data_IF_204460372433
#
_entry.id   IF_204460372433
#
_cell.length_a   1.000
_cell.length_b   1.000
_cell.length_c   1.000
_cell.angle_alpha   90.00
_cell.angle_beta   90.00
_cell.angle_gamma   90.00
#
_symmetry.space_group_name_H-M   'P 1'
#
loop_
_entity.id
_entity.type
_entity.pdbx_description
1 polymer ?
#
# COMPACT_ATOMS: atom_id res chain seq x y z
N UNK A 1 13.40 -0.32 13.38
CA UNK A 1 11.89 -0.15 13.02
C UNK A 1 11.44 1.01 11.68
N UNK A 2 10.45 0.67 11.21
CA UNK A 2 10.24 1.34 9.82
C UNK A 2 9.27 1.90 10.09
N UNK A 3 9.21 2.91 10.08
CA UNK A 3 7.73 4.42 9.68
C UNK A 3 7.21 4.69 8.74
N UNK A 4 6.82 3.57 7.93
CA UNK A 4 6.17 4.20 6.31
C UNK A 4 5.24 4.85 6.96
N UNK A 5 4.09 3.81 7.44
CA UNK A 5 2.71 4.01 8.07
C UNK A 5 3.29 5.06 9.15
N UNK A 6 3.88 5.27 10.17
CA UNK A 6 3.67 6.62 11.04
C UNK A 6 3.86 7.91 10.51
N UNK A 7 4.11 7.98 9.12
CA UNK A 7 4.59 8.88 8.78
C UNK A 7 4.31 10.14 8.25
N UNK A 8 3.70 10.33 9.04
CA UNK A 8 3.12 11.51 8.53
C UNK A 8 4.28 12.15 8.87
N UNK A 9 4.67 12.48 8.67
CA UNK A 9 5.32 14.09 8.19
C UNK A 9 6.09 13.97 8.92
N UNK A 10 7.14 13.86 8.28
CA UNK A 10 8.70 14.33 7.95
C UNK A 10 8.55 15.86 7.61
N UNK A 11 7.63 15.90 7.02
CA UNK A 11 7.21 16.96 6.47
C UNK A 11 6.51 18.67 7.59
N UNK A 12 5.75 18.08 7.84
CA UNK A 12 4.92 19.05 9.32
C UNK A 12 6.01 19.53 9.85
N UNK A 13 6.62 19.97 9.85
CA UNK A 13 7.77 20.85 10.30
C UNK A 13 6.89 21.36 11.94
N UNK A 14 5.82 21.47 11.66
CA UNK A 14 4.37 22.09 12.96
C UNK A 14 4.27 21.84 13.80
N UNK A 15 4.86 21.17 14.96
CA UNK A 15 4.93 20.50 16.15
C UNK A 15 4.70 19.06 16.42
N UNK A 16 4.75 18.68 15.67
CA UNK A 16 4.83 17.28 15.82
C UNK A 16 6.31 16.46 16.45
N UNK A 17 5.66 15.93 17.69
CA UNK A 17 6.51 14.94 18.79
C UNK A 17 6.64 13.84 18.25
N UNK A 18 7.57 13.20 18.22
CA UNK A 18 7.66 11.95 17.50
C UNK A 18 7.84 10.65 18.80
N UNK A 19 7.12 11.69 19.76
CA UNK A 19 7.30 11.19 21.35
C UNK A 19 6.46 9.89 21.61
N UNK A 20 7.04 8.50 21.83
CA UNK A 20 6.58 7.57 21.97
C UNK A 20 5.98 6.40 20.90
N UNK A 21 6.16 6.68 19.73
CA UNK A 21 5.55 5.77 18.44
C UNK A 21 6.22 4.32 18.73
N UNK A 22 5.70 3.61 18.30
CA UNK A 22 6.46 2.01 18.53
C UNK A 22 6.88 1.57 16.93
N UNK A 23 8.36 1.30 16.91
CA UNK A 23 8.65 1.07 15.65
C UNK A 23 8.59 -0.50 15.21
N UNK A 24 7.03 -0.61 14.64
CA UNK A 24 6.81 -1.84 14.05
C UNK A 24 8.01 -2.47 13.25
N UNK A 25 7.68 -3.65 13.16
CA UNK A 25 8.51 -4.40 12.49
C UNK A 25 8.55 -4.13 10.66
N UNK A 26 9.42 -4.39 10.11
CA UNK A 26 8.82 -4.10 8.69
C UNK A 26 7.84 -5.28 7.86
N UNK A 27 7.03 -4.61 6.97
CA UNK A 27 5.84 -5.32 6.39
C UNK A 27 6.49 -6.93 5.38
N UNK A 28 7.76 -7.20 4.73
CA UNK A 28 8.56 -7.89 4.74
C UNK A 28 8.65 -9.29 5.72
N UNK A 29 8.91 -8.60 6.93
CA UNK A 29 8.50 -9.36 8.18
C UNK A 29 7.48 -9.84 8.76
N UNK A 30 6.86 -9.19 8.55
CA UNK A 30 5.04 -9.13 9.21
C UNK A 30 4.59 -10.58 7.53
N UNK A 31 4.86 -10.38 6.83
CA UNK A 31 4.48 -11.24 5.49
C UNK A 31 5.37 -12.76 5.34
N UNK A 32 6.59 -13.05 6.14
CA UNK A 32 7.17 -14.01 5.92
C UNK A 32 6.41 -14.55 7.22
N UNK A 33 5.78 -14.18 8.14
CA UNK A 33 4.92 -14.88 8.95
C UNK A 33 3.90 -15.98 8.60
N UNK A 34 3.11 -15.41 7.32
CA UNK A 34 1.93 -16.34 6.45
C UNK A 34 0.89 -16.11 7.40
N UNK A 35 0.94 -15.45 8.30
CA UNK A 35 -0.18 -15.36 9.11
C UNK A 35 -0.95 -14.36 9.26
N UNK A 36 -2.18 -14.33 8.54
CA UNK A 36 -3.00 -13.84 8.18
C UNK A 36 -4.15 -13.01 9.72
N UNK A 37 -4.05 -13.44 11.00
CA UNK A 37 -4.73 -12.94 11.88
C UNK A 37 -3.51 -12.44 12.32
N UNK A 38 -1.55 -12.42 12.47
CA UNK A 38 -1.08 -12.18 12.92
C UNK A 38 -0.76 -10.59 11.83
N UNK A 39 -1.47 -10.66 10.89
CA UNK A 39 -1.55 -9.45 10.25
C UNK A 39 -3.02 -8.61 10.47
N UNK A 40 -4.37 -9.10 10.51
CA UNK A 40 -4.69 -7.99 11.39
C UNK A 40 -4.42 -7.66 12.79
N UNK A 41 -4.10 -8.20 13.79
CA UNK A 41 -3.41 -7.72 14.86
C UNK A 41 -2.35 -6.53 14.20
N UNK A 42 -1.10 -6.73 13.36
CA UNK A 42 -0.75 -5.29 13.49
C UNK A 42 -1.42 -4.31 12.73
N UNK A 43 -2.02 -4.38 11.69
CA UNK A 43 -3.04 -3.38 11.03
C UNK A 43 -3.97 -2.80 12.26
N UNK A 44 -4.48 -3.76 13.00
CA UNK A 44 -5.21 -3.16 14.35
C UNK A 44 -4.53 -2.05 15.38
N UNK A 45 -2.78 -2.50 15.77
CA UNK A 45 -2.32 -1.72 16.85
C UNK A 45 -1.66 -0.64 16.07
N UNK A 46 -1.50 -0.75 14.93
CA UNK A 46 -1.00 0.67 14.20
C UNK A 46 -2.51 1.33 13.87
N UNK A 47 -3.42 1.34 14.07
CA UNK A 47 -4.56 1.79 13.50
C UNK A 47 -5.17 2.67 14.93
N UNK A 48 -4.97 1.45 15.94
CA UNK A 48 -4.75 2.11 17.38
C UNK A 48 -4.17 2.95 17.28
N UNK A 49 -2.76 2.71 17.44
CA UNK A 49 -1.85 4.05 17.35
C UNK A 49 -1.66 5.70 16.69
N UNK A 50 -2.16 5.54 15.08
CA UNK A 50 -2.63 6.49 14.28
C UNK A 50 -3.92 7.17 15.32
N UNK A 51 -5.03 5.98 15.32
CA UNK A 51 -5.92 7.19 16.14
C UNK A 51 -5.57 7.62 17.38
N UNK A 52 -4.99 7.10 18.44
CA UNK A 52 -4.26 7.87 19.26
C UNK A 52 -4.06 9.25 19.28
N UNK A 53 -2.99 8.95 18.29
CA UNK A 53 -2.48 10.18 17.60
C UNK A 53 -3.10 11.37 16.62
N UNK A 54 -4.48 10.81 16.56
CA UNK A 54 -5.57 12.03 15.89
C UNK A 54 -5.26 12.10 14.57
N UNK A 55 -4.74 11.12 13.74
CA UNK A 55 -4.58 10.93 12.55
C UNK A 55 -5.92 9.59 11.60
N UNK A 56 -6.34 10.50 10.87
CA UNK A 56 -7.49 9.99 9.95
C UNK A 56 -7.52 9.27 9.07
N UNK A 57 -5.86 9.19 8.35
CA UNK A 57 -5.65 8.26 7.27
C UNK A 57 -3.70 7.76 7.61
N UNK A 58 -3.88 6.33 7.29
CA UNK A 58 -2.29 5.71 7.76
C UNK A 58 -2.24 5.29 6.14
N UNK A 59 -0.85 5.96 6.13
CA UNK A 59 -0.23 5.61 4.37
C UNK A 59 0.00 4.62 4.40
N UNK A 60 -0.74 3.58 4.54
CA UNK A 60 0.37 1.85 3.97
C UNK A 60 -1.32 1.26 4.38
N UNK A 61 -1.52 -0.22 3.91
CA UNK A 61 -0.19 -1.10 3.56
C UNK A 61 0.38 -0.71 2.27
N UNK A 62 1.74 -0.89 2.00
CA UNK A 62 2.72 -0.84 0.84
C UNK A 62 2.32 -2.61 0.62
N UNK A 63 2.33 -2.32 -1.09
CA UNK A 63 1.60 -3.96 -1.19
C UNK A 63 2.32 -3.94 -2.90
N UNK A 64 3.77 -2.99 -3.35
CA UNK A 64 4.31 -3.81 -4.63
C UNK A 64 4.92 -4.61 -4.50
N UNK A 65 5.03 -5.51 -5.56
CA UNK A 65 5.96 -6.78 -5.88
C UNK A 65 7.20 -6.54 -5.81
N UNK A 66 8.24 -7.19 -5.30
CA UNK A 66 9.41 -6.82 -5.52
C UNK A 66 9.79 -7.49 -6.83
N UNK A 67 10.95 -6.73 -7.38
CA UNK A 67 11.44 -7.36 -9.21
C UNK A 67 12.98 -7.08 -8.70
N UNK A 68 13.47 -6.52 -7.35
CA UNK A 68 14.41 -6.52 -7.51
C UNK A 68 15.48 -5.87 -6.50
N UNK A 69 16.11 -6.87 -5.34
CA UNK A 69 16.83 -6.28 -4.33
C UNK A 69 16.73 -4.55 -4.17
N UNK A 70 17.21 -4.19 -5.10
CA UNK A 70 17.95 -2.88 -5.37
C UNK A 70 16.77 -1.65 -5.00
N UNK A 71 15.54 -1.96 -5.71
CA UNK A 71 14.53 -0.83 -4.90
C UNK A 71 14.88 0.12 -4.60
N UNK A 72 15.62 -0.23 -3.06
CA UNK A 72 15.06 1.32 -1.70
C UNK A 72 14.06 1.02 -1.10
N UNK A 73 12.93 0.94 -1.46
CA UNK A 73 11.66 0.57 -0.56
C UNK A 73 10.91 -0.91 -0.25
N UNK A 74 11.50 -2.14 -0.50
CA UNK A 74 11.29 -2.93 -0.66
C UNK A 74 11.01 -3.72 0.92
N UNK A 75 11.68 -2.82 1.95
CA UNK A 75 11.48 -2.94 3.63
C UNK A 75 9.54 -2.91 4.04
N UNK A 76 8.78 -1.73 2.62
CA UNK A 76 7.41 -1.75 3.25
C UNK A 76 6.49 -2.29 2.44
N UNK A 77 7.41 -3.26 2.12
CA UNK A 77 6.06 -4.14 1.12
C UNK A 77 6.42 -5.30 1.52
N UNK A 78 4.93 -6.22 1.27
CA UNK A 78 4.90 -7.58 1.74
C UNK A 78 5.72 -8.96 0.62
N UNK A 79 6.55 -8.48 -0.27
CA UNK A 79 7.51 -9.68 -0.98
C UNK A 79 7.35 -9.62 -2.13
N UNK A 80 7.70 -10.81 -2.84
CA UNK A 80 7.79 -11.12 -4.49
C UNK A 80 6.25 -11.81 -4.60
N UNK A 81 5.73 -12.32 -3.84
CA UNK A 81 4.44 -13.63 -4.03
C UNK A 81 3.31 -12.53 -4.10
N UNK A 82 2.53 -12.11 -5.31
CA UNK A 82 1.50 -11.86 -5.41
C UNK A 82 -0.12 -12.48 -4.19
N UNK A 83 0.27 -13.71 -4.39
CA UNK A 83 -1.26 -14.09 -3.50
C UNK A 83 -1.02 -14.08 -1.99
N UNK A 84 0.64 -14.03 -1.64
CA UNK A 84 0.67 -14.05 0.01
C UNK A 84 0.51 -12.57 0.00
N UNK A 85 0.84 -11.39 -0.90
CA UNK A 85 0.47 -10.35 -0.55
C UNK A 85 -0.93 -10.21 -0.50
N UNK A 86 -1.53 -10.72 -1.16
CA UNK A 86 -2.91 -10.12 -1.53
C UNK A 86 -3.65 -10.84 0.13
N UNK A 87 -3.33 -12.38 0.41
CA UNK A 87 -3.98 -12.57 1.17
C UNK A 87 -3.61 -11.54 2.60
N UNK A 88 -2.42 -11.22 2.38
CA UNK A 88 -2.03 -10.65 3.84
C UNK A 88 -2.70 -8.86 4.26
N UNK A 89 -2.46 -8.49 2.93
CA UNK A 89 -3.23 -6.98 2.98
C UNK A 89 -4.55 -6.57 3.51
N UNK A 90 -5.47 -7.84 3.11
CA UNK A 90 -6.97 -8.11 3.60
C UNK A 90 -7.03 -7.75 4.76
N UNK A 91 -6.41 -8.20 5.97
CA UNK A 91 -6.98 -8.44 7.41
C UNK A 91 -5.90 -7.53 7.74
N UNK A 92 -4.97 -7.16 7.36
CA UNK A 92 -3.85 -5.73 7.70
C UNK A 92 -5.34 -4.36 7.59
N UNK A 93 -6.10 -3.81 6.38
CA UNK A 93 -6.47 -3.09 5.95
C UNK A 93 -7.66 -3.52 7.25
N UNK A 94 -8.45 -4.59 7.09
CA UNK A 94 -9.87 -4.44 8.46
C UNK A 94 -9.14 -4.14 9.76
N UNK A 95 -8.15 -4.64 10.27
CA UNK A 95 -7.46 -3.87 11.47
C UNK A 95 -7.20 -2.52 11.66
N UNK A 96 -6.81 -1.89 10.25
CA UNK A 96 -6.71 -0.47 10.57
C UNK A 96 -7.52 0.20 10.60
N UNK A 97 -8.65 -0.35 9.81
CA UNK A 97 -10.40 0.44 9.98
C UNK A 97 -10.81 -0.07 11.13
N UNK A 98 -10.74 -0.96 11.60
CA UNK A 98 -11.50 -0.93 13.06
C UNK A 98 -11.28 -0.19 13.94
N UNK A 99 -10.39 0.58 13.84
CA UNK A 99 -10.21 2.03 14.70
C UNK A 99 -10.93 3.18 14.21
N UNK A 100 -11.13 3.31 13.04
CA UNK A 100 -12.03 4.47 12.23
C UNK A 100 -11.06 5.23 11.13
N UNK A 101 -9.59 4.49 11.00
CA UNK A 101 -8.59 5.07 10.50
C UNK A 101 -8.46 4.72 8.88
N UNK A 102 -8.63 5.63 7.94
CA UNK A 102 -8.44 4.63 6.72
C UNK A 102 -7.12 4.37 6.48
N UNK A 103 -7.45 2.95 5.77
CA UNK A 103 -5.64 2.66 5.38
C UNK A 103 -5.78 3.00 3.50
N UNK A 104 -4.83 3.66 3.54
CA UNK A 104 -4.51 3.77 2.31
C UNK A 104 -3.41 2.98 1.20
N UNK A 105 -3.45 1.84 0.84
CA UNK A 105 -3.22 1.13 0.05
C UNK A 105 -2.18 1.65 -0.90
N UNK A 106 -0.62 1.42 -1.16
CA UNK A 106 0.31 2.13 -1.54
C UNK A 106 0.78 1.04 -2.63
N UNK A 107 2.13 1.62 -3.26
CA UNK A 107 1.57 2.78 -4.55
C UNK A 107 1.23 2.45 -5.63
N UNK A 108 0.20 3.00 -6.23
CA UNK A 108 -0.84 2.10 -7.26
C UNK A 108 -0.15 3.19 -8.71
N UNK A 109 0.43 1.97 -9.66
CA UNK A 109 0.62 1.10 -9.92
C UNK A 109 2.46 1.14 -9.85
N UNK A 110 3.36 -0.40 -9.69
CA UNK A 110 4.24 -0.78 -10.17
C UNK A 110 5.67 0.15 -9.75
N UNK A 111 5.20 0.54 -8.22
CA UNK A 111 6.53 1.56 -7.71
C UNK A 111 7.96 0.63 -7.45
N UNK A 112 8.65 0.12 -8.64
CA UNK A 112 9.56 -1.04 -7.69
C UNK A 112 10.82 -0.22 -8.10
N UNK A 113 11.53 0.63 -8.33
CA UNK A 113 12.40 1.84 -8.21
C UNK A 113 12.51 3.14 -7.92
N UNK A 114 12.88 3.28 -7.13
CA UNK A 114 13.17 4.55 -6.27
C UNK A 114 14.05 5.59 -7.35
N UNK A 115 15.04 5.06 -7.80
CA UNK A 115 16.31 5.55 -8.37
C UNK A 115 15.37 5.91 -9.88
N UNK A 116 15.50 7.43 -9.73
CA UNK A 116 14.72 8.73 -10.71
C UNK A 116 13.00 8.22 -10.69
N UNK A 117 12.75 7.78 -9.88
CA UNK A 117 11.18 7.35 -9.58
C UNK A 117 10.08 8.08 -10.48
N UNK A 118 10.20 9.61 -10.47
CA UNK A 118 9.33 10.43 -11.30
C UNK A 118 9.63 10.31 -12.34
N UNK A 119 10.54 9.69 -13.28
CA UNK A 119 10.23 9.58 -14.69
C UNK A 119 10.93 8.04 -15.18
N UNK A 120 10.81 7.06 -14.20
CA UNK A 120 10.74 5.77 -14.93
C UNK A 120 9.90 5.51 -15.29
N UNK A 121 10.03 4.80 -16.37
CA UNK A 121 9.24 4.23 -17.46
C UNK A 121 8.92 3.06 -17.65
N UNK A 122 7.73 2.00 -16.72
CA UNK A 122 7.65 0.74 -16.41
C UNK A 122 7.08 0.29 -17.80
N UNK A 123 7.49 -1.04 -18.27
CA UNK A 123 7.23 -1.56 -19.12
C UNK A 123 6.70 -3.05 -19.19
N UNK A 124 5.67 -3.59 -19.22
CA UNK A 124 5.26 -5.18 -18.91
C UNK A 124 4.59 -5.92 -19.84
N UNK A 125 4.61 -7.11 -19.81
CA UNK A 125 3.32 -7.45 -20.47
C UNK A 125 1.64 -7.45 -19.80
N UNK A 126 0.65 -7.67 -20.11
CA UNK A 126 -0.85 -7.66 -20.05
C UNK A 126 -0.83 -9.04 -18.88
N UNK A 127 -0.15 -9.80 -19.31
CA UNK A 127 0.00 -10.66 -18.34
C UNK A 127 0.71 -10.38 -16.95
N UNK A 128 1.65 -9.96 -17.01
CA UNK A 128 2.50 -9.60 -15.84
C UNK A 128 1.87 -8.61 -14.87
N UNK A 129 1.20 -7.95 -15.50
CA UNK A 129 0.45 -6.71 -14.70
C UNK A 129 -0.98 -7.37 -14.47
N UNK A 130 -1.62 -7.83 -14.65
CA UNK A 130 -2.95 -8.81 -14.11
C UNK A 130 -2.28 -10.17 -12.99
N UNK A 131 -1.36 -10.46 -13.29
CA UNK A 131 -1.13 -11.76 -12.76
C UNK A 131 -0.57 -11.71 -11.69
N UNK A 132 0.58 -10.83 -11.42
CA UNK A 132 1.56 -10.43 -10.67
C UNK A 132 1.29 -8.96 -9.87
N UNK A 133 1.65 -7.81 -10.66
CA UNK A 133 1.36 -6.76 -10.09
C UNK A 133 0.28 -6.10 -9.58
N UNK A 134 -1.23 -6.52 -9.91
CA UNK A 134 -2.53 -5.96 -9.47
C UNK A 134 -3.24 -6.91 -8.32
N UNK A 135 -2.75 -8.24 -8.35
CA UNK A 135 -3.71 -9.38 -7.04
C UNK A 135 -3.73 -8.09 -5.52
N UNK A 136 -2.85 -8.15 -5.43
CA UNK A 136 -2.71 -7.26 -4.15
C UNK A 136 -3.78 -6.23 -3.81
N UNK A 137 -3.72 -5.18 -5.11
CA UNK A 137 -4.75 -3.95 -5.07
C UNK A 137 -5.69 -4.48 -4.98
N UNK A 138 -6.04 -5.45 -6.16
CA UNK A 138 -7.50 -6.17 -6.08
C UNK A 138 -7.99 -6.55 -4.96
N UNK A 139 -7.31 -7.61 -4.06
CA UNK A 139 -7.65 -7.81 -2.81
C UNK A 139 -7.97 -6.76 -1.86
N UNK A 140 -7.16 -5.56 -1.61
CA UNK A 140 -7.25 -4.85 -0.87
C UNK A 140 -8.39 -3.97 -1.27
N UNK A 141 -8.82 -3.31 -2.30
CA UNK A 141 -10.10 -3.38 -2.20
C UNK A 141 -11.59 -4.01 -2.68
N UNK A 142 -11.06 -5.11 -3.19
CA UNK A 142 -12.96 -5.84 -3.16
C UNK A 142 -12.93 -6.80 -1.89
N UNK A 143 -11.84 -7.34 -0.96
CA UNK A 143 -11.83 -7.99 -0.14
C UNK A 143 -11.52 -6.93 0.76
N UNK A 144 -10.81 -6.49 1.24
CA UNK A 144 -10.46 -5.43 2.54
C UNK A 144 -11.15 -3.90 2.64
N UNK A 145 -11.82 -3.58 1.76
CA UNK A 145 -12.80 -2.35 1.62
C UNK A 145 -11.95 -1.41 1.70
N UNK A 146 -10.28 -1.26 1.37
CA UNK A 146 -9.32 -0.17 1.73
C UNK A 146 -10.69 1.58 1.23
N UNK A 147 -10.24 2.48 2.23
CA UNK A 147 -10.93 3.73 2.31
C UNK A 147 -10.27 4.58 1.35
N UNK A 148 -8.71 3.99 0.99
CA UNK A 148 -7.85 5.00 -0.06
C UNK A 148 -6.60 4.60 -0.75
N UNK A 149 -6.57 4.86 -1.67
CA UNK A 149 -5.14 4.50 -2.62
C UNK A 149 -4.69 5.50 -2.88
N UNK A 150 -3.39 5.32 -2.83
CA UNK A 150 -2.39 6.33 -2.98
C UNK A 150 -1.77 5.71 -4.57
N UNK A 151 -1.50 6.73 -5.42
CA UNK A 151 -0.74 6.49 -6.75
C UNK A 151 0.55 6.54 -6.60
N UNK A 152 0.83 5.56 -7.59
CA UNK A 152 2.85 5.74 -7.32
C UNK A 152 3.03 6.79 -8.53
N UNK A 153 4.50 7.27 -8.44
CA UNK A 153 5.12 8.55 -9.41
C UNK A 153 5.46 7.66 -10.69
N UNK A 154 6.02 6.55 -10.90
CA UNK A 154 6.18 6.25 -12.29
C UNK A 154 5.48 6.65 -12.93
N UNK A 155 5.91 6.39 -14.71
CA UNK A 155 5.34 6.37 -15.68
C UNK A 155 4.77 4.82 -15.91
N UNK A 156 4.06 4.35 -16.38
CA UNK A 156 3.66 2.80 -17.54
C UNK A 156 3.14 3.38 -18.54
N UNK A 157 3.73 2.85 -19.88
CA UNK A 157 3.92 2.69 -20.59
C UNK A 157 3.60 4.55 -21.58
N UNK A 158 4.37 5.16 -21.00
CA UNK A 158 4.98 6.32 -21.02
C UNK A 158 4.07 7.58 -20.60
N UNK A 159 2.89 7.29 -19.70
CA UNK A 159 1.76 7.87 -18.81
C UNK A 159 2.14 7.89 -17.88
N UNK A 160 1.98 9.31 -16.81
CA UNK A 160 2.19 8.95 -15.68
C UNK A 160 1.00 8.01 -14.38
N UNK A 161 1.28 6.90 -13.75
CA UNK A 161 0.30 6.08 -13.22
C UNK A 161 -0.35 6.92 -12.59
N UNK A 162 -0.85 7.64 -12.19
CA UNK A 162 -1.74 8.38 -11.21
C UNK A 162 -2.46 9.37 -12.55
N UNK A 163 -2.62 8.99 -14.03
CA UNK A 163 -3.23 9.64 -14.79
C UNK A 163 -3.06 8.77 -16.02
N UNK A 164 -2.83 7.42 -16.41
CA UNK A 164 -2.91 6.48 -16.71
C UNK A 164 -4.50 5.77 -16.85
N UNK A 165 -5.25 6.05 -18.10
CA UNK A 165 -6.31 5.56 -17.89
C UNK A 165 -6.73 4.49 -17.89
N UNK A 166 -5.49 3.69 -18.04
CA UNK A 166 -5.84 1.97 -18.02
C UNK A 166 -5.84 1.49 -16.65
N UNK A 167 -4.80 2.26 -16.07
CA UNK A 167 -4.37 1.71 -14.46
C UNK A 167 -6.11 1.95 -13.80
N UNK A 168 -6.14 3.35 -14.11
CA UNK A 168 -7.05 4.19 -13.25
C UNK A 168 -8.91 3.68 -13.88
N UNK A 169 -9.50 3.55 -14.64
CA UNK A 169 -10.59 3.40 -15.41
C UNK A 169 -10.86 1.76 -16.07
N UNK A 170 -9.76 1.10 -16.60
CA UNK A 170 -10.43 0.17 -16.66
C UNK A 170 -9.60 -0.91 -15.63
N UNK A 171 -9.00 -0.82 -14.74
CA UNK A 171 -8.34 -1.31 -13.84
C UNK A 171 -8.93 -0.84 -12.54
N UNK A 172 -8.40 0.04 -11.97
CA UNK A 172 -9.38 0.40 -10.51
C UNK A 172 -10.87 1.18 -10.52
N UNK A 173 -11.26 0.89 -11.09
CA UNK A 173 -12.83 1.55 -11.04
C UNK A 173 -13.93 0.16 -11.65
N UNK A 174 -13.12 -0.55 -12.42
CA UNK A 174 -13.80 -1.74 -12.65
C UNK A 174 -13.88 -2.49 -11.07
N UNK A 175 -12.84 -2.39 -10.49
CA UNK A 175 -12.54 -3.04 -9.57
C UNK A 175 -13.42 -3.32 -8.10
N UNK A 176 -13.54 -1.53 -7.77
CA UNK A 176 -14.02 -0.66 -7.14
C UNK A 176 -15.67 -0.27 -7.32
N UNK A 177 -16.63 -0.04 -6.28
CA UNK A 177 -17.57 0.43 -6.70
C UNK A 177 -17.54 1.96 -6.70
N UNK A 178 -18.34 2.29 -8.13
CA UNK A 178 -17.95 3.67 -7.93
C UNK A 178 -19.56 4.47 -7.29
N UNK A 179 -19.39 5.80 -6.97
CA UNK A 179 -20.22 6.52 -6.23
C UNK A 179 -21.18 6.64 -7.29
N UNK A 180 -20.82 6.68 -8.58
CA UNK A 180 -21.72 6.74 -9.46
C UNK A 180 -22.58 5.44 -10.27
N UNK A 181 -22.21 4.27 -9.64
CA UNK A 181 -22.97 3.21 -9.73
C UNK A 181 -23.72 2.63 -8.63
N UNK A 182 -24.10 3.83 -7.34
CA UNK A 182 -25.00 3.66 -6.24
C UNK A 182 -25.74 4.93 -6.80
#
# INVERSE_FOLDING_TARGET
GIRPEVLWDEWDQAGWTNDSCIAYPALTCLAATWNPEMSHLYGKSIGEEARYRKKDILLGPGVNIYRTPLNGRNFEYMGEDPYLSATMVVPYIKGVQENGVAACVKHYALNNQEFNRHTTNVQLSDRALYEIYLPAFKAAVQEGGTWSIMGSYNLYQGEHACHNKRLLKDCLLYTSPSPRDM
#
